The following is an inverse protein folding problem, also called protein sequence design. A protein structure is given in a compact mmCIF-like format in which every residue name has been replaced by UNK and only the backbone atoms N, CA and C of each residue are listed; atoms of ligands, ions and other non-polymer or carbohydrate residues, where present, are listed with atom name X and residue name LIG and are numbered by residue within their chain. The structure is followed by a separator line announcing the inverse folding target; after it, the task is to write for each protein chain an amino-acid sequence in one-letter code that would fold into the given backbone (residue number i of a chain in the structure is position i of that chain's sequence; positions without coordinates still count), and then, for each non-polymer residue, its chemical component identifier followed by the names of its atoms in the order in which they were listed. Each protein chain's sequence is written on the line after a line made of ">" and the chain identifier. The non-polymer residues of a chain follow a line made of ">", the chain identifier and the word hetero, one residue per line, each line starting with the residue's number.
data_IF_535719587883
#
_entry.id   IF_535719587883
#
_cell.length_a   1.000
_cell.length_b   1.000
_cell.length_c   1.000
_cell.angle_alpha   90.00
_cell.angle_beta   90.00
_cell.angle_gamma   90.00
#
_symmetry.space_group_name_H-M   'P 1'
#
loop_
_entity.id
_entity.type
_entity.pdbx_description
1 polymer ?
#
# COMPACT_ATOMS: atom_id res chain seq x y z
N UNK A 1 27.21 -38.01 -51.12
CA UNK A 1 27.40 -39.11 -50.33
C UNK A 1 28.53 -38.27 -49.57
N UNK A 2 28.42 -37.70 -47.95
CA UNK A 2 29.20 -36.91 -47.70
C UNK A 2 29.91 -38.06 -46.27
N UNK A 3 30.83 -38.60 -46.13
CA UNK A 3 31.47 -39.06 -45.20
C UNK A 3 31.87 -38.45 -43.61
N UNK A 4 30.71 -38.84 -42.78
CA UNK A 4 30.84 -38.60 -41.67
C UNK A 4 31.91 -39.06 -40.57
N UNK A 5 32.93 -38.56 -40.73
CA UNK A 5 34.12 -38.63 -39.91
C UNK A 5 33.28 -38.18 -38.24
N UNK A 6 33.26 -39.78 -37.87
CA UNK A 6 32.96 -39.92 -36.35
C UNK A 6 34.24 -39.95 -35.26
N UNK A 7 35.01 -38.99 -35.18
CA UNK A 7 35.77 -38.98 -34.09
C UNK A 7 35.24 -39.62 -33.00
N UNK A 8 35.79 -40.86 -33.14
CA UNK A 8 35.67 -41.10 -31.43
C UNK A 8 36.77 -40.99 -30.42
N UNK A 9 36.82 -39.54 -30.20
CA UNK A 9 38.30 -39.48 -28.96
C UNK A 9 37.01 -39.89 -27.98
N UNK A 10 38.11 -41.60 -27.93
CA UNK A 10 38.35 -41.95 -26.49
C UNK A 10 38.43 -40.80 -25.47
N UNK A 11 37.95 -40.03 -24.55
CA UNK A 11 38.67 -39.50 -23.61
C UNK A 11 38.66 -40.29 -22.50
N UNK A 12 39.77 -40.48 -22.42
CA UNK A 12 40.87 -41.43 -21.48
C UNK A 12 40.43 -40.36 -20.16
N UNK A 13 39.29 -40.95 -19.31
CA UNK A 13 38.98 -40.54 -17.81
C UNK A 13 39.81 -40.30 -16.98
N UNK A 14 41.31 -40.12 -17.11
CA UNK A 14 41.88 -40.28 -16.15
C UNK A 14 41.13 -40.31 -14.74
N UNK A 15 41.48 -41.01 -13.42
CA UNK A 15 39.89 -41.14 -12.30
C UNK A 15 40.28 -39.79 -11.48
N UNK A 16 39.36 -39.29 -11.44
CA UNK A 16 39.32 -37.78 -10.83
C UNK A 16 40.22 -37.91 -9.09
N UNK A 17 41.10 -37.20 -8.55
CA UNK A 17 41.66 -37.36 -7.41
C UNK A 17 40.23 -37.61 -6.47
N UNK A 18 41.11 -38.21 -5.73
CA UNK A 18 40.14 -38.80 -4.64
C UNK A 18 40.77 -39.10 -3.08
N UNK A 19 39.98 -38.27 -2.16
CA UNK A 19 40.86 -37.73 -0.57
C UNK A 19 39.49 -39.07 0.12
N UNK A 20 40.17 -39.89 0.22
CA UNK A 20 40.27 -40.42 1.70
C UNK A 20 40.12 -40.02 3.14
N UNK A 21 38.56 -39.95 3.34
CA UNK A 21 38.22 -39.74 4.99
C UNK A 21 37.60 -41.01 5.87
N UNK A 22 38.73 -41.96 6.28
CA UNK A 22 38.33 -42.55 7.08
C UNK A 22 37.71 -43.62 6.05
N UNK A 23 36.79 -44.54 6.02
CA UNK A 23 35.89 -45.24 5.16
C UNK A 23 35.26 -44.83 3.72
N UNK A 24 35.10 -43.66 3.41
CA UNK A 24 34.57 -42.82 2.60
C UNK A 24 35.80 -42.19 1.84
N UNK A 25 35.38 -42.78 0.51
CA UNK A 25 35.97 -41.95 -0.92
C UNK A 25 35.28 -40.68 -1.46
N UNK A 26 35.78 -39.60 -0.80
CA UNK A 26 35.38 -38.23 -1.50
C UNK A 26 36.16 -37.42 -2.79
N UNK A 27 35.38 -37.29 -3.56
CA UNK A 27 36.00 -36.20 -4.73
C UNK A 27 36.54 -34.81 -4.20
N UNK A 28 38.20 -34.41 -4.78
CA UNK A 28 38.83 -33.77 -3.34
C UNK A 28 38.40 -32.03 -4.02
N UNK A 29 37.48 -32.06 -5.50
CA UNK A 29 37.00 -30.98 -5.58
C UNK A 29 35.35 -30.44 -4.57
N UNK A 30 34.80 -31.94 -3.91
CA UNK A 30 33.65 -31.67 -2.90
C UNK A 30 34.60 -31.29 -1.73
N UNK A 31 35.21 -31.86 -1.45
CA UNK A 31 35.97 -32.00 0.04
C UNK A 31 36.44 -30.32 0.31
N UNK A 32 37.30 -29.87 -0.98
CA UNK A 32 38.11 -28.52 -0.99
C UNK A 32 36.67 -27.07 -0.66
N UNK A 33 35.77 -27.93 -2.03
CA UNK A 33 34.59 -26.76 -1.45
C UNK A 33 33.87 -27.08 -0.11
N UNK A 34 33.66 -27.86 0.47
CA UNK A 34 33.23 -28.02 1.86
C UNK A 34 33.67 -27.37 2.83
N UNK A 35 35.54 -27.29 2.30
CA UNK A 35 36.16 -26.69 3.23
C UNK A 35 36.03 -24.92 3.51
N UNK A 36 35.86 -24.42 2.04
CA UNK A 36 35.65 -22.97 1.54
C UNK A 36 33.93 -22.67 2.41
N UNK A 37 33.10 -23.70 2.41
CA UNK A 37 31.95 -23.63 2.99
C UNK A 37 32.38 -23.18 4.35
N UNK A 38 32.64 -23.95 4.99
CA UNK A 38 33.26 -24.38 6.20
C UNK A 38 33.43 -23.06 6.81
N UNK A 39 34.78 -22.39 6.47
CA UNK A 39 35.41 -21.35 6.41
C UNK A 39 34.48 -20.07 6.07
N UNK A 40 33.42 -19.82 5.03
CA UNK A 40 32.53 -18.75 5.23
C UNK A 40 32.12 -18.85 6.13
N UNK A 41 31.23 -19.98 6.39
CA UNK A 41 30.25 -19.78 7.66
C UNK A 41 31.22 -19.50 8.63
N UNK A 42 32.20 -19.70 9.45
CA UNK A 42 33.10 -19.04 10.43
C UNK A 42 33.23 -17.44 10.05
N UNK A 43 33.71 -17.14 9.40
CA UNK A 43 33.99 -15.96 9.35
C UNK A 43 32.39 -14.60 9.10
N UNK A 44 31.21 -15.49 8.74
CA UNK A 44 30.04 -15.44 8.79
C UNK A 44 29.43 -14.86 10.40
N UNK A 45 29.59 -16.41 11.32
CA UNK A 45 29.23 -16.58 12.63
C UNK A 45 30.42 -15.35 13.30
N UNK A 46 31.53 -15.16 12.95
CA UNK A 46 32.58 -13.67 13.69
C UNK A 46 32.38 -12.24 13.05
N UNK A 47 31.37 -12.38 12.05
CA UNK A 47 31.03 -10.76 11.58
C UNK A 47 29.05 -10.71 12.29
N UNK A 48 28.62 -11.80 13.31
CA UNK A 48 27.45 -11.97 13.84
C UNK A 48 27.48 -11.58 15.19
N UNK A 49 28.98 -11.75 15.56
CA UNK A 49 29.47 -12.13 16.77
C UNK A 49 29.05 -10.61 17.44
N UNK A 50 29.13 -9.94 16.77
CA UNK A 50 28.85 -8.06 17.88
C UNK A 50 27.39 -8.32 17.71
N UNK A 51 26.46 -8.76 16.99
CA UNK A 51 25.06 -8.55 17.01
C UNK A 51 24.71 -9.50 18.06
N UNK A 52 25.09 -10.82 18.61
CA UNK A 52 24.76 -11.46 19.32
C UNK A 52 24.56 -11.03 20.68
N UNK A 53 23.73 -11.08 21.62
CA UNK A 53 22.84 -10.70 22.82
C UNK A 53 24.68 -10.62 23.81
N UNK A 54 25.10 -11.67 23.82
CA UNK A 54 25.59 -11.64 25.47
C UNK A 54 26.98 -10.97 24.91
N UNK A 55 27.19 -10.90 23.39
CA UNK A 55 28.89 -10.09 23.25
C UNK A 55 28.53 -8.79 22.73
N UNK A 56 27.45 -8.23 22.99
CA UNK A 56 26.76 -6.94 22.04
C UNK A 56 27.15 -5.93 22.98
N UNK A 57 27.27 -5.86 24.43
CA UNK A 57 27.10 -5.30 25.40
C UNK A 57 28.86 -4.57 25.64
N UNK A 58 30.03 -6.07 25.58
CA UNK A 58 31.05 -5.32 25.24
C UNK A 58 31.97 -5.13 23.80
N UNK A 59 31.21 -5.01 22.63
CA UNK A 59 31.44 -4.90 21.35
C UNK A 59 30.84 -3.18 21.37
N UNK A 60 29.59 -2.92 21.79
CA UNK A 60 29.30 -1.45 22.09
C UNK A 60 30.57 -0.50 22.21
N UNK A 61 30.56 -0.94 23.55
CA UNK A 61 31.69 0.45 23.83
C UNK A 61 33.16 0.24 22.72
N UNK A 62 33.82 -0.69 21.74
CA UNK A 62 34.27 -0.66 21.43
C UNK A 62 34.63 -0.96 19.85
N UNK A 63 33.24 -1.25 19.31
CA UNK A 63 32.76 -1.56 18.00
C UNK A 63 34.12 -1.31 16.91
N UNK A 64 34.63 0.38 16.97
CA UNK A 64 35.18 0.81 15.39
C UNK A 64 36.95 0.22 16.07
N UNK A 65 37.42 -0.27 16.90
CA UNK A 65 38.11 -1.28 17.06
C UNK A 65 38.10 -2.68 16.74
N UNK A 66 37.41 -3.43 16.95
CA UNK A 66 36.50 -4.70 17.42
C UNK A 66 36.46 -4.99 15.53
N UNK A 67 35.50 -4.48 14.81
CA UNK A 67 35.05 -4.42 13.50
C UNK A 67 36.31 -4.76 12.84
N UNK A 68 37.16 -3.67 12.42
CA UNK A 68 38.36 -4.05 11.85
C UNK A 68 39.23 -4.95 12.18
N UNK A 69 39.62 -5.57 13.29
CA UNK A 69 40.28 -6.49 13.49
C UNK A 69 39.24 -8.22 13.54
N UNK A 70 38.51 -8.20 13.83
CA UNK A 70 37.57 -8.86 12.89
C UNK A 70 37.54 -9.29 11.63
N UNK A 71 37.38 -8.04 10.61
CA UNK A 71 37.86 -8.06 9.15
C UNK A 71 39.28 -8.28 8.63
N UNK A 72 40.25 -8.01 9.26
CA UNK A 72 41.57 -8.55 9.18
C UNK A 72 41.84 -9.81 9.28
N UNK A 73 41.64 -10.69 10.47
CA UNK A 73 41.28 -11.81 10.73
C UNK A 73 40.62 -12.58 10.03
N UNK A 74 39.38 -12.74 9.40
CA UNK A 74 38.65 -12.94 8.79
C UNK A 74 39.34 -12.96 6.61
N UNK A 75 39.63 -11.69 6.89
CA UNK A 75 40.83 -11.74 5.39
C UNK A 75 41.94 -13.11 5.58
N UNK A 76 42.60 -12.52 7.08
CA UNK A 76 43.92 -13.62 7.18
C UNK A 76 43.96 -15.69 6.81
N UNK A 77 42.58 -15.40 7.41
CA UNK A 77 41.61 -16.83 7.61
C UNK A 77 41.45 -17.21 5.79
N UNK A 78 40.97 -16.45 5.03
CA UNK A 78 40.53 -16.84 3.43
C UNK A 78 41.95 -16.61 2.74
N UNK A 79 42.99 -15.98 2.71
CA UNK A 79 44.28 -16.03 2.31
C UNK A 79 44.73 -17.60 2.44
N UNK A 80 44.80 -17.49 3.77
CA UNK A 80 45.14 -19.08 4.21
C UNK A 80 44.73 -20.00 3.80
N UNK A 81 43.25 -19.77 3.74
CA UNK A 81 42.35 -21.02 3.25
C UNK A 81 42.85 -21.03 1.72
N UNK A 82 42.83 -20.05 0.95
CA UNK A 82 42.52 -20.06 -0.60
C UNK A 82 44.36 -20.70 -0.83
N UNK A 83 45.36 -19.91 -0.07
CA UNK A 83 46.82 -20.68 -0.52
C UNK A 83 46.55 -22.05 -0.06
N UNK A 84 45.89 -22.68 0.89
CA UNK A 84 46.44 -23.91 1.16
C UNK A 84 45.40 -25.18 0.14
N UNK A 85 44.48 -24.64 -0.35
CA UNK A 85 43.62 -25.57 -1.60
C UNK A 85 44.06 -25.31 -2.74
N UNK A 86 44.21 -26.41 -3.64
CA UNK A 86 44.91 -26.67 -4.45
C UNK A 86 44.07 -26.85 -6.15
N UNK A 87 42.75 -26.70 -6.06
CA UNK A 87 41.94 -26.67 -7.14
C UNK A 87 40.79 -25.80 -7.20
N UNK A 88 40.65 -24.68 -5.85
CA UNK A 88 39.48 -23.77 -6.18
C UNK A 88 40.70 -22.21 -6.44
N UNK A 89 40.23 -22.01 -7.47
CA UNK A 89 41.14 -20.87 -8.05
C UNK A 89 40.54 -19.40 -7.49
N UNK A 90 41.25 -18.57 -7.15
CA UNK A 90 40.85 -17.25 -6.39
C UNK A 90 39.70 -16.49 -7.41
N UNK A 91 40.33 -16.55 -8.54
CA UNK A 91 39.05 -16.02 -9.87
C UNK A 91 37.67 -16.57 -9.37
N UNK A 92 37.96 -17.43 -9.27
CA UNK A 92 36.38 -18.25 -9.27
C UNK A 92 35.51 -17.69 -7.71
N UNK A 93 36.51 -17.67 -6.54
CA UNK A 93 35.67 -17.50 -5.45
C UNK A 93 35.31 -16.17 -5.42
N UNK A 94 35.91 -14.71 -6.38
CA UNK A 94 35.81 -13.80 -6.42
C UNK A 94 35.16 -13.58 -7.50
N UNK A 95 34.49 -13.82 -8.44
CA UNK A 95 33.01 -13.93 -9.39
C UNK A 95 32.32 -14.19 -9.14
N UNK A 96 31.97 -15.70 -7.86
CA UNK A 96 30.81 -16.08 -7.51
C UNK A 96 30.68 -14.88 -6.32
N UNK A 97 31.23 -14.04 -5.48
CA UNK A 97 31.44 -13.07 -4.64
C UNK A 97 30.63 -12.48 -5.14
N UNK A 98 30.79 -11.63 -6.53
CA UNK A 98 30.76 -10.70 -7.33
C UNK A 98 29.20 -10.67 -7.98
N UNK A 99 29.00 -12.23 -8.10
CA UNK A 99 27.40 -12.66 -8.17
C UNK A 99 26.44 -13.12 -7.18
N UNK A 100 26.83 -13.23 -5.76
CA UNK A 100 26.12 -12.75 -4.83
C UNK A 100 25.67 -11.42 -4.56
N UNK A 101 26.53 -10.48 -4.04
CA UNK A 101 26.38 -9.42 -4.80
C UNK A 101 25.66 -8.76 -5.43
N UNK A 102 25.43 -9.24 -6.67
CA UNK A 102 25.27 -8.77 -8.11
C UNK A 102 23.35 -9.39 -7.61
N UNK A 103 23.05 -10.60 -7.26
CA UNK A 103 21.56 -10.86 -6.88
C UNK A 103 21.49 -9.72 -5.65
N UNK A 104 22.06 -9.73 -5.14
CA UNK A 104 21.42 -8.74 -3.53
C UNK A 104 21.12 -7.79 -4.05
N UNK A 105 21.69 -7.06 -4.77
CA UNK A 105 21.57 -5.69 -5.89
C UNK A 105 20.07 -5.79 -6.64
N UNK A 106 19.75 -6.86 -7.28
CA UNK A 106 19.00 -6.89 -8.13
C UNK A 106 17.59 -7.02 -7.36
N UNK A 107 18.08 -8.04 -6.21
CA UNK A 107 16.50 -8.10 -5.26
C UNK A 107 16.12 -7.15 -4.95
N UNK A 108 17.18 -6.03 -4.01
CA UNK A 108 17.05 -5.25 -3.19
C UNK A 108 16.37 -3.62 -4.22
N UNK A 109 16.54 -3.71 -5.89
CA UNK A 109 15.92 -2.90 -6.67
C UNK A 109 14.28 -3.08 -6.77
N UNK A 110 14.02 -4.50 -7.14
CA UNK A 110 13.03 -4.80 -7.43
C UNK A 110 12.11 -4.96 -5.93
N UNK A 111 12.71 -4.82 -4.78
CA UNK A 111 11.80 -4.58 -3.48
C UNK A 111 11.76 -2.60 -3.76
N UNK A 112 12.54 -1.94 -4.11
CA UNK A 112 12.76 -0.69 -4.20
C UNK A 112 11.58 -0.38 -4.94
N UNK A 113 11.75 -1.04 -6.51
CA UNK A 113 10.44 -0.69 -7.53
C UNK A 113 9.32 -1.35 -6.98
N UNK A 114 8.81 -2.14 -6.56
CA UNK A 114 8.10 -2.35 -5.71
C UNK A 114 7.13 -1.65 -4.42
N UNK A 115 7.92 -0.98 -3.92
CA UNK A 115 7.40 -0.02 -2.51
C UNK A 115 7.42 1.24 -3.40
N UNK A 116 8.09 1.52 -4.58
CA UNK A 116 7.32 2.68 -5.51
C UNK A 116 5.94 2.51 -5.74
N UNK A 117 5.92 1.33 -6.70
CA UNK A 117 4.55 1.59 -7.03
C UNK A 117 3.29 1.07 -5.78
N UNK A 118 3.79 0.85 -5.16
CA UNK A 118 2.91 0.84 -3.60
C UNK A 118 1.95 2.29 -3.47
N UNK A 119 2.90 3.05 -3.28
CA UNK A 119 3.65 4.42 -2.86
C UNK A 119 2.93 5.29 -3.79
N UNK A 120 3.12 4.89 -5.03
CA UNK A 120 2.75 4.93 -6.02
C UNK A 120 1.09 5.37 -6.31
N UNK A 121 0.51 4.05 -5.57
CA UNK A 121 -0.57 3.80 -5.69
C UNK A 121 -1.46 4.16 -4.84
N UNK A 122 -1.31 4.42 -4.14
CA UNK A 122 -1.14 5.24 -2.81
C UNK A 122 -1.68 6.73 -2.70
N UNK A 123 -0.62 7.36 -3.21
CA UNK A 123 -0.76 8.85 -3.36
C UNK A 123 -1.87 8.82 -4.70
N UNK A 124 -2.02 8.01 -5.77
CA UNK A 124 -3.21 8.46 -6.80
C UNK A 124 -4.06 8.47 -5.95
N UNK A 125 -4.50 7.19 -5.04
CA UNK A 125 -5.70 7.02 -4.42
C UNK A 125 -6.06 8.30 -3.39
N UNK A 126 -5.11 8.53 -2.87
CA UNK A 126 -5.06 10.15 -2.07
C UNK A 126 -5.68 11.15 -2.68
N UNK A 127 -5.41 11.17 -4.11
CA UNK A 127 -5.46 12.74 -4.92
C UNK A 127 -6.70 12.26 -5.73
N UNK A 128 -7.26 10.84 -5.98
CA UNK A 128 -8.30 10.83 -7.20
C UNK A 128 -9.14 11.86 -6.70
N UNK A 129 -10.02 12.10 -5.69
CA UNK A 129 -11.20 12.96 -6.00
C UNK A 129 -10.88 14.56 -6.43
N UNK A 130 -9.52 14.91 -5.82
CA UNK A 130 -8.68 16.07 -6.81
C UNK A 130 -8.47 15.98 -8.27
N UNK A 131 -8.60 14.99 -8.84
CA UNK A 131 -8.30 14.19 -10.15
C UNK A 131 -9.88 14.56 -10.86
N UNK A 132 -10.73 13.73 -10.17
CA UNK A 132 -11.71 13.97 -10.60
C UNK A 132 -12.65 15.31 -10.70
N UNK A 133 -12.35 16.19 -9.69
CA UNK A 133 -12.83 17.81 -10.06
C UNK A 133 -12.37 18.11 -11.01
N UNK A 134 -10.83 18.38 -10.81
CA UNK A 134 -10.62 18.49 -12.51
C UNK A 134 -10.66 17.98 -13.65
N UNK A 135 -11.05 17.03 -13.73
CA UNK A 135 -11.74 16.46 -15.32
C UNK A 135 -12.94 16.70 -15.08
N UNK A 136 -13.96 17.59 -14.09
CA UNK A 136 -15.01 17.87 -14.27
C UNK A 136 -16.17 17.26 -13.91
N UNK A 137 -15.73 15.90 -13.15
CA UNK A 137 -16.42 14.70 -12.73
C UNK A 137 -16.76 15.68 -11.55
N UNK A 138 -18.06 15.98 -11.19
CA UNK A 138 -19.08 16.72 -10.38
C UNK A 138 -19.20 15.95 -9.07
N UNK A 139 -19.03 14.45 -9.31
CA UNK A 139 -19.38 13.21 -8.31
C UNK A 139 -18.55 12.47 -8.48
N UNK A 140 -17.13 12.29 -7.98
CA UNK A 140 -16.33 11.00 -8.64
C UNK A 140 -16.71 9.92 -7.51
N UNK A 141 -17.07 10.08 -6.48
CA UNK A 141 -17.39 8.90 -5.86
C UNK A 141 -18.55 7.92 -6.76
N UNK A 142 -19.59 8.47 -7.28
CA UNK A 142 -19.79 7.53 -8.25
C UNK A 142 -18.99 6.45 -9.04
N UNK A 143 -17.86 6.86 -9.76
CA UNK A 143 -17.45 6.26 -10.54
C UNK A 143 -16.04 5.04 -9.72
N UNK A 144 -15.72 5.37 -8.38
CA UNK A 144 -14.77 5.33 -8.08
C UNK A 144 -15.11 3.95 -6.85
N UNK A 145 -16.83 4.51 -6.40
CA UNK A 145 -16.78 3.64 -4.61
C UNK A 145 -16.18 4.00 -3.55
N UNK A 146 -16.59 4.63 -2.66
CA UNK A 146 -15.84 4.70 -1.35
C UNK A 146 -15.00 3.24 -0.85
N UNK A 147 -13.69 3.59 -0.07
CA UNK A 147 -13.22 1.87 0.17
C UNK A 147 -14.11 1.16 1.57
N UNK A 148 -15.08 1.74 1.55
CA UNK A 148 -15.71 1.17 2.46
C UNK A 148 -17.25 0.35 1.57
N UNK A 149 -17.16 0.58 0.30
CA UNK A 149 -18.07 -0.03 -0.66
C UNK A 149 -17.47 -1.27 -0.92
N UNK A 150 -16.44 -0.98 -1.07
CA UNK A 150 -15.36 -2.16 -1.59
C UNK A 150 -15.10 -3.21 -0.67
N UNK A 151 -14.72 -2.60 0.76
CA UNK A 151 -14.78 -3.67 2.07
C UNK A 151 -16.01 -4.36 2.40
N UNK A 152 -16.91 -4.15 1.99
CA UNK A 152 -18.32 -4.43 2.16
C UNK A 152 -19.18 -5.04 0.93
N UNK A 153 -18.40 -5.19 -0.12
CA UNK A 153 -18.96 -5.82 -1.22
C UNK A 153 -19.77 -5.41 -1.85
N UNK A 154 -19.97 -4.12 -1.68
CA UNK A 154 -21.49 -3.51 -2.33
C UNK A 154 -22.93 -3.50 -1.62
N UNK A 155 -22.33 -4.64 -0.24
CA UNK A 155 -23.98 -4.63 0.52
C UNK A 155 -24.72 -4.07 0.47
N UNK A 156 -25.63 -3.94 -0.11
CA UNK A 156 -26.69 -2.98 -0.07
C UNK A 156 -28.19 -3.45 0.90
N UNK A 157 -27.59 -5.02 1.58
CA UNK A 157 -28.63 -5.21 2.41
C UNK A 157 -29.11 -4.32 3.69
N UNK A 158 -28.06 -3.25 4.32
CA UNK A 158 -27.84 -2.57 5.31
C UNK A 158 -28.49 -1.39 5.37
N UNK A 159 -28.54 -1.02 3.93
CA UNK A 159 -29.29 0.34 4.07
C UNK A 159 -31.04 0.16 3.79
N UNK A 160 -31.91 0.48 4.26
CA UNK A 160 -33.64 1.05 3.74
C UNK A 160 -33.61 2.13 3.03
N UNK A 161 -34.73 2.60 2.64
CA UNK A 161 -35.29 3.53 2.28
C UNK A 161 -36.17 4.71 2.82
N UNK A 162 -35.78 5.62 3.19
CA UNK A 162 -36.24 6.21 4.06
C UNK A 162 -37.33 7.73 3.20
N UNK A 163 -38.58 7.69 2.99
CA UNK A 163 -39.42 8.87 2.24
C UNK A 163 -39.40 10.08 2.89
N UNK A 164 -38.67 11.41 3.07
CA UNK A 164 -38.69 12.80 3.41
C UNK A 164 -39.45 13.84 2.97
N UNK A 165 -40.99 13.71 3.30
CA UNK A 165 -41.34 14.83 2.62
C UNK A 165 -41.24 16.34 3.00
N UNK A 166 -41.07 17.40 2.08
CA UNK A 166 -40.80 18.65 2.53
C UNK A 166 -42.37 19.14 2.00
N UNK A 167 -42.98 19.83 3.29
CA UNK A 167 -44.24 20.67 2.92
C UNK A 167 -44.50 22.01 2.97
N UNK A 168 -43.83 22.51 4.23
CA UNK A 168 -44.19 23.73 3.96
C UNK A 168 -42.84 24.61 4.78
N UNK A 169 -42.19 25.38 4.70
CA UNK A 169 -41.36 26.58 5.01
C UNK A 169 -42.10 27.87 5.06
N UNK A 170 -42.05 28.07 6.83
CA UNK A 170 -41.97 29.56 7.53
C UNK A 170 -41.23 30.27 8.17
N UNK A 171 -41.28 31.74 8.23
CA UNK A 171 -40.43 32.69 8.83
C UNK A 171 -38.83 32.76 8.02
N UNK A 172 -39.04 32.61 7.01
CA UNK A 172 -37.71 32.38 6.51
C UNK A 172 -37.25 33.61 6.20
N UNK A 173 -35.86 33.50 6.83
CA UNK A 173 -34.79 35.04 6.79
C UNK A 173 -34.85 35.50 5.48
N UNK A 174 -34.93 36.74 5.35
CA UNK A 174 -34.63 37.46 3.61
C UNK A 174 -32.98 37.39 3.85
N UNK A 175 -32.58 36.45 2.27
CA UNK A 175 -31.13 36.06 2.12
C UNK A 175 -30.62 38.02 1.16
N UNK A 176 -31.64 38.27 0.91
CA UNK A 176 -31.18 39.82 0.38
C UNK A 176 -32.43 41.06 0.50
N UNK A 177 -31.83 42.32 0.90
CA UNK A 177 -33.03 43.40 1.39
C UNK A 177 -33.77 43.74 -0.29
N UNK A 178 -33.09 43.52 -1.39
CA UNK A 178 -33.41 44.02 -2.44
C UNK A 178 -34.53 42.87 -3.68
N UNK A 179 -34.37 41.58 -3.07
CA UNK A 179 -35.21 40.91 -3.69
C UNK A 179 -35.80 39.65 -2.62
N UNK A 180 -36.86 38.74 -3.30
CA UNK A 180 -37.68 38.04 -2.55
C UNK A 180 -36.45 36.64 -2.90
N UNK A 181 -36.07 35.85 -1.50
CA UNK A 181 -35.78 34.42 -1.76
C UNK A 181 -36.40 33.41 -2.91
N UNK A 182 -35.63 33.22 -3.46
CA UNK A 182 -35.62 31.60 -4.43
C UNK A 182 -35.22 30.83 -3.31
N UNK A 183 -36.07 29.87 -3.40
CA UNK A 183 -35.84 28.92 -2.13
C UNK A 183 -35.85 27.44 -2.77
N UNK A 184 -35.07 26.34 -2.34
CA UNK A 184 -34.95 24.81 -2.47
C UNK A 184 -34.14 24.69 -1.65
N UNK A 185 -34.21 23.23 -1.07
CA UNK A 185 -34.48 22.39 0.00
C UNK A 185 -32.97 21.38 -0.90
N UNK A 186 -32.00 21.19 0.13
CA UNK A 186 -30.79 20.37 -0.24
C UNK A 186 -30.83 19.22 0.79
N UNK A 187 -30.96 18.09 0.05
CA UNK A 187 -31.46 16.97 1.61
C UNK A 187 -29.69 15.91 1.35
N UNK A 188 -29.03 15.91 2.48
CA UNK A 188 -27.84 15.36 2.35
C UNK A 188 -28.07 14.17 3.53
N UNK A 189 -27.73 12.64 3.47
CA UNK A 189 -27.70 11.84 4.44
C UNK A 189 -26.48 10.77 3.84
N UNK A 190 -25.68 10.75 4.92
CA UNK A 190 -24.51 9.48 4.55
C UNK A 190 -24.22 9.44 3.59
N UNK A 191 -24.65 8.30 2.71
CA UNK A 191 -23.63 7.64 1.39
C UNK A 191 -24.50 8.42 0.36
N UNK A 192 -25.75 8.52 0.66
CA UNK A 192 -26.84 9.20 -0.61
C UNK A 192 -25.73 10.08 -0.99
N UNK A 193 -26.34 10.85 -2.96
CA UNK A 193 -26.20 11.50 -3.74
C UNK A 193 -26.79 13.19 -2.72
N UNK A 194 -26.15 14.15 -2.80
CA UNK A 194 -27.19 15.29 -2.25
C UNK A 194 -28.77 15.78 -3.05
N UNK A 195 -29.67 15.25 -2.75
CA UNK A 195 -30.83 15.61 -3.48
C UNK A 195 -31.71 17.31 -3.16
N UNK A 196 -31.82 17.46 -4.12
CA UNK A 196 -32.44 18.82 -4.43
C UNK A 196 -33.92 18.87 -4.76
N UNK A 197 -35.20 19.38 -3.90
CA UNK A 197 -36.22 20.11 -4.50
C UNK A 197 -35.79 20.82 -5.55
N UNK A 198 -37.12 21.23 -6.80
CA UNK A 198 -37.60 22.10 -7.34
C UNK A 198 -37.30 23.65 -6.67
N UNK A 199 -36.36 25.10 -7.46
CA UNK A 199 -36.18 26.42 -7.07
C UNK A 199 -37.83 26.87 -6.97
N UNK A 200 -38.28 27.46 -5.56
CA UNK A 200 -39.35 28.45 -5.91
C UNK A 200 -39.30 29.62 -5.91
N UNK A 201 -39.24 29.90 -7.24
CA UNK A 201 -38.63 31.56 -7.34
C UNK A 201 -39.77 32.87 -6.62
N UNK A 202 -38.70 33.33 -6.05
CA UNK A 202 -39.69 35.08 -5.18
C UNK A 202 -40.89 33.95 -4.25
N UNK A 203 -40.48 33.27 -3.63
CA UNK A 203 -41.07 32.65 -3.02
C UNK A 203 -41.20 33.78 -1.40
N UNK A 204 -40.37 34.38 -1.05
CA UNK A 204 -40.03 35.24 0.09
C UNK A 204 -39.75 34.91 1.70
N UNK A 205 -40.77 34.97 2.38
CA UNK A 205 -40.77 34.47 3.75
C UNK A 205 -41.23 33.44 4.05
N UNK A 206 -41.79 33.03 3.11
CA UNK A 206 -43.04 31.50 3.15
C UNK A 206 -42.96 30.83 1.92
N UNK A 207 -42.36 29.65 2.09
CA UNK A 207 -42.53 28.76 0.71
C UNK A 207 -43.58 27.25 1.13
N UNK A 208 -44.30 26.86 0.25
CA UNK A 208 -44.99 25.52 0.06
C UNK A 208 -44.29 24.70 -1.08
N UNK A 209 -43.59 23.39 -0.47
CA UNK A 209 -42.91 22.66 -1.62
C UNK A 209 -43.54 21.65 -1.72
N UNK A 210 -44.66 21.13 -1.05
CA UNK A 210 -44.76 19.92 -1.22
C UNK A 210 -44.26 18.72 -2.11
N UNK A 211 -43.30 18.19 -2.00
CA UNK A 211 -41.90 17.72 -2.73
C UNK A 211 -41.66 16.91 -1.63
N UNK A 212 -41.81 15.44 -2.36
CA UNK A 212 -40.97 13.75 -1.33
C UNK A 212 -39.45 13.06 -2.22
N UNK A 213 -38.64 13.33 -0.81
CA UNK A 213 -37.28 12.82 -1.76
C UNK A 213 -37.12 11.33 -1.12
N UNK A 214 -36.96 10.41 -1.79
CA UNK A 214 -36.11 8.78 -1.07
C UNK A 214 -34.85 9.10 -1.08
N UNK A 215 -34.20 8.79 0.23
CA UNK A 215 -33.01 8.52 0.72
C UNK A 215 -33.05 7.12 1.17
N UNK A 216 -31.26 6.81 1.06
CA UNK A 216 -30.75 5.28 1.81
C UNK A 216 -30.35 5.52 3.34
N UNK A 217 -31.47 5.40 3.82
CA UNK A 217 -31.08 5.22 5.56
C UNK A 217 -29.98 4.01 6.32
N UNK A 218 -29.13 3.89 6.79
CA UNK A 218 -28.20 3.38 7.29
C UNK A 218 -28.80 3.77 9.00
N UNK A 219 -29.28 2.39 9.81
CA UNK A 219 -29.41 3.04 10.98
C UNK A 219 -28.55 2.24 11.69
N UNK A 220 -26.99 1.77 11.43
CA UNK A 220 -25.83 1.50 11.75
C UNK A 220 -24.96 3.25 12.18
N UNK A 221 -25.02 3.87 11.03
CA UNK A 221 -24.43 4.53 10.68
C UNK A 221 -24.81 5.64 11.48
N UNK A 222 -23.69 5.91 12.81
CA UNK A 222 -23.62 6.72 14.19
C UNK A 222 -22.98 8.17 13.71
N UNK A 223 -21.92 8.44 12.19
CA UNK A 223 -21.14 9.70 12.41
C UNK A 223 -22.25 9.93 11.05
N UNK A 224 -22.60 9.97 10.26
CA UNK A 224 -23.43 10.51 9.25
C UNK A 224 -24.82 11.19 9.76
N UNK A 225 -25.02 11.89 9.85
CA UNK A 225 -26.43 13.30 10.18
C UNK A 225 -27.36 13.13 8.58
N UNK A 226 -28.48 13.33 8.65
CA UNK A 226 -29.42 13.97 7.85
C UNK A 226 -29.10 15.13 8.07
N UNK A 227 -28.98 16.38 7.05
CA UNK A 227 -28.50 17.63 6.67
C UNK A 227 -29.59 17.97 5.89
N UNK A 228 -31.04 18.61 6.40
CA UNK A 228 -31.69 19.42 5.48
C UNK A 228 -30.93 21.08 5.54
N UNK A 229 -31.00 21.46 4.67
CA UNK A 229 -30.27 22.64 4.08
C UNK A 229 -31.36 23.44 3.04
N UNK A 230 -31.74 24.87 4.29
CA UNK A 230 -32.78 25.24 2.34
C UNK A 230 -31.55 26.33 2.25
N UNK A 231 -31.75 26.69 0.98
CA UNK A 231 -30.71 27.48 0.22
C UNK A 231 -31.84 28.60 -0.64
N UNK A 232 -31.25 29.59 -0.88
CA UNK A 232 -31.55 30.75 -1.21
C UNK A 232 -30.63 30.59 -3.15
N UNK A 233 -31.63 30.51 -3.93
CA UNK A 233 -30.58 30.67 -5.43
C UNK A 233 -30.24 32.21 -5.80
N UNK A 234 -29.25 32.09 -5.89
CA UNK A 234 -29.05 33.60 -6.46
C UNK A 234 -27.98 33.82 -7.64
N UNK A 235 -27.70 34.63 -8.95
CA UNK A 235 -27.16 34.49 -10.09
C UNK A 235 -25.53 33.94 -10.09
N UNK A 236 -25.11 33.71 -8.82
CA UNK A 236 -23.38 33.63 -8.77
C UNK A 236 -23.36 32.30 -7.89
N UNK A 237 -24.60 32.17 -7.06
CA UNK A 237 -24.11 30.66 -5.95
C UNK A 237 -25.78 30.41 -4.96
N UNK A 238 -25.22 29.54 -4.38
CA UNK A 238 -26.80 29.50 -3.87
C UNK A 238 -26.08 29.61 -1.86
N UNK A 239 -26.98 30.67 -1.06
CA UNK A 239 -26.63 31.16 -0.26
C UNK A 239 -27.63 30.48 1.46
N UNK A 240 -26.79 29.42 2.20
CA UNK A 240 -27.54 29.08 3.29
C UNK A 240 -28.54 29.67 4.12
N UNK A 241 -29.76 29.88 4.12
CA UNK A 241 -30.77 30.65 5.08
C UNK A 241 -30.70 29.83 6.18
N UNK A 242 -31.30 28.57 6.49
CA UNK A 242 -31.34 27.82 7.41
C UNK A 242 -31.54 25.98 7.39
N UNK A 243 -30.20 25.41 8.31
CA UNK A 243 -29.76 24.17 8.12
C UNK A 243 -30.64 23.49 9.46
N UNK A 244 -30.81 22.15 9.18
CA UNK A 244 -31.64 21.16 10.32
C UNK A 244 -30.78 20.26 9.91
N UNK A 245 -29.98 19.49 11.31
CA UNK A 245 -28.96 18.28 11.23
C UNK A 245 -29.99 17.26 12.32
N UNK A 246 -30.21 16.02 11.96
CA UNK A 246 -30.80 15.37 12.51
C UNK A 246 -30.02 13.70 12.52
N UNK A 247 -29.11 13.60 13.64
CA UNK A 247 -28.81 12.44 14.21
C UNK A 247 -29.48 11.28 13.50
N UNK A 248 -28.63 10.10 13.56
CA UNK A 248 -29.11 8.61 13.44
C UNK A 248 -29.88 8.09 14.19
N UNK A 249 -30.59 8.33 15.21
CA UNK A 249 -31.14 7.98 16.69
C UNK A 249 -32.52 8.96 16.33
N UNK A 250 -32.42 10.05 16.06
CA UNK A 250 -33.61 11.44 15.82
C UNK A 250 -34.55 10.64 14.56
N UNK A 251 -33.73 10.53 13.66
CA UNK A 251 -34.57 10.44 12.05
C UNK A 251 -35.30 8.76 12.47
N UNK A 252 -34.54 7.56 13.48
CA UNK A 252 -35.25 6.11 13.92
C UNK A 252 -36.23 6.72 14.22
N UNK A 253 -36.14 8.06 15.57
CA UNK A 253 -37.50 8.31 16.62
C UNK A 253 -38.26 8.32 15.63
N UNK A 254 -38.08 9.78 14.14
CA UNK A 254 -39.24 10.02 13.56
C UNK A 254 -39.97 9.19 12.28
N UNK A 255 -39.47 8.04 12.26
CA UNK A 255 -40.08 6.95 11.79
C UNK A 255 -41.51 6.47 12.45
N UNK A 256 -41.26 6.35 13.49
CA UNK A 256 -42.42 5.59 13.94
C UNK A 256 -43.57 6.46 14.22
#
# INVERSE_FOLDING_TARGET
>A
MKAANLHFRLKITTPAPTHRLGPVRVAESRYEAGVMIGVVLVMGALFALPLMRPCNAWCETRLHRVCPLILIFNFLLLAYTLNALYYVDFNTCFFSAVRIVSVAIGASEQMLVGAGVIVGAFVLWKFKDRIFEFMGVEHGAHLVGDFRDWATCWSMKRFHPVEIFILKAEDLPAASIASKNSVFCEVALGYNVQMRTRVHNSAGQTCVFKESIQVNFDPYDTETRLNLVLKNQGTLGSDVICQVQLGAQQVQQLEV
#
